data_IF_430233633418
#
_entry.id   IF_430233633418
#
_cell.length_a   1.000
_cell.length_b   1.000
_cell.length_c   1.000
_cell.angle_alpha   90.00
_cell.angle_beta   90.00
_cell.angle_gamma   90.00
#
_symmetry.space_group_name_H-M   'P 1'
#
loop_
_entity.id
_entity.type
_entity.pdbx_description
1 polymer ?
#
# COMPACT_ATOMS: atom_id res chain seq x y z
N UNK A 1 10.09 -59.35 1.02
CA UNK A 1 9.16 -60.09 1.45
C UNK A 1 8.01 -59.81 -0.60
N UNK A 2 7.37 -60.71 -0.83
CA UNK A 2 7.09 -60.84 -1.97
C UNK A 2 5.63 -59.84 -2.50
N UNK A 3 6.26 -59.42 -3.71
CA UNK A 3 4.55 -58.64 -3.93
C UNK A 3 3.74 -58.57 -3.57
N UNK A 4 3.25 -59.70 -3.80
CA UNK A 4 1.95 -60.15 -3.57
C UNK A 4 1.32 -60.07 -1.66
N UNK A 5 1.98 -60.66 -1.09
CA UNK A 5 2.52 -60.51 -0.04
C UNK A 5 1.92 -59.04 0.60
N UNK A 6 2.35 -58.54 0.15
CA UNK A 6 2.89 -57.06 0.55
C UNK A 6 1.72 -56.30 -0.03
N UNK A 7 0.91 -56.32 -1.20
CA UNK A 7 -0.39 -56.42 -1.34
C UNK A 7 -1.46 -56.69 -0.71
N UNK A 8 -1.46 -57.92 -0.38
CA UNK A 8 -2.21 -58.19 0.86
C UNK A 8 -2.44 -57.54 1.98
N UNK A 9 -1.87 -57.10 2.64
CA UNK A 9 -1.48 -56.33 3.86
C UNK A 9 -1.87 -55.29 3.86
N UNK A 10 -1.76 -54.13 2.51
CA UNK A 10 -2.03 -53.61 2.16
C UNK A 10 -3.66 -53.46 2.24
N UNK A 11 -4.26 -54.05 1.35
CA UNK A 11 -5.70 -54.32 0.94
C UNK A 11 -5.96 -53.97 2.37
N UNK A 12 -5.85 -55.12 3.12
CA UNK A 12 -6.19 -55.63 4.63
C UNK A 12 -6.31 -54.11 5.92
N UNK A 13 -5.77 -52.95 4.86
CA UNK A 13 -5.64 -51.76 5.95
C UNK A 13 -4.71 -51.36 7.30
N UNK A 14 -3.50 -52.72 6.86
CA UNK A 14 -2.40 -52.30 7.83
C UNK A 14 -1.24 -51.09 7.14
N UNK A 15 -0.96 -49.88 8.18
CA UNK A 15 -0.37 -48.99 8.24
C UNK A 15 1.49 -49.54 7.87
N UNK A 16 2.04 -48.84 7.51
CA UNK A 16 3.61 -49.04 7.29
C UNK A 16 4.26 -49.22 8.41
N UNK A 17 3.95 -48.97 9.49
CA UNK A 17 4.13 -49.17 10.72
C UNK A 17 3.93 -50.60 11.58
N UNK A 18 2.82 -51.05 10.99
CA UNK A 18 1.97 -52.38 11.53
C UNK A 18 2.40 -53.36 10.57
N UNK A 19 2.76 -53.10 9.08
CA UNK A 19 3.43 -54.09 8.05
C UNK A 19 4.88 -54.22 8.85
N UNK A 20 5.83 -53.21 9.08
CA UNK A 20 7.08 -53.23 9.83
C UNK A 20 6.64 -53.64 11.51
N UNK A 21 6.36 -54.15 11.95
CA UNK A 21 6.13 -54.81 13.13
C UNK A 21 6.31 -56.22 12.92
N UNK A 22 4.50 -56.22 12.12
CA UNK A 22 5.03 -58.14 11.76
C UNK A 22 5.92 -58.96 11.23
N UNK A 23 6.23 -58.27 10.48
CA UNK A 23 7.85 -58.42 9.91
C UNK A 23 8.91 -58.52 10.16
N UNK A 24 8.92 -57.96 11.35
CA UNK A 24 10.63 -57.59 11.95
C UNK A 24 11.28 -56.61 11.40
N UNK A 25 10.95 -55.94 10.53
CA UNK A 25 11.45 -55.12 10.20
C UNK A 25 11.15 -53.53 10.37
N UNK A 26 12.64 -52.28 10.17
CA UNK A 26 11.72 -50.79 9.95
C UNK A 26 11.41 -50.46 9.15
N UNK A 27 9.98 -49.72 9.14
CA UNK A 27 8.80 -48.97 8.43
C UNK A 27 9.79 -48.02 7.35
N UNK A 28 10.71 -48.01 7.21
CA UNK A 28 11.49 -47.69 6.00
C UNK A 28 11.93 -48.68 5.12
N UNK A 29 12.27 -49.54 5.47
CA UNK A 29 12.39 -51.13 4.50
C UNK A 29 10.72 -51.90 4.08
N UNK A 30 9.88 -51.39 4.47
CA UNK A 30 9.05 -51.49 3.91
C UNK A 30 8.35 -50.55 2.70
N UNK A 31 8.65 -49.31 3.21
CA UNK A 31 8.66 -47.62 2.11
C UNK A 31 9.97 -48.47 1.45
N UNK A 32 10.75 -48.83 1.29
CA UNK A 32 11.63 -49.32 0.25
C UNK A 32 11.20 -50.68 -0.50
N UNK A 33 10.21 -51.37 -0.29
CA UNK A 33 9.54 -52.50 -0.57
C UNK A 33 8.54 -52.10 -1.67
N UNK A 34 7.52 -51.12 -1.25
CA UNK A 34 6.84 -50.39 -1.50
C UNK A 34 7.45 -49.75 -3.30
N UNK A 35 8.39 -49.07 -2.79
CA UNK A 35 8.85 -48.35 -4.01
C UNK A 35 9.64 -49.38 -5.16
N UNK A 36 10.21 -50.36 -4.80
CA UNK A 36 10.63 -51.62 -5.57
C UNK A 36 9.92 -52.69 -6.00
N UNK A 37 8.74 -52.37 -5.56
CA UNK A 37 7.63 -53.35 -6.40
C UNK A 37 6.24 -52.48 -6.97
N UNK A 38 6.38 -51.26 -7.00
CA UNK A 38 5.41 -50.23 -7.42
C UNK A 38 4.37 -50.48 -6.73
N UNK A 39 4.31 -50.61 -5.37
CA UNK A 39 3.06 -50.36 -4.69
C UNK A 39 2.68 -48.99 -4.21
N UNK A 40 1.70 -48.85 -4.12
CA UNK A 40 1.17 -47.05 -2.63
C UNK A 40 1.00 -47.40 -1.10
N UNK A 41 1.19 -47.36 -0.58
CA UNK A 41 0.78 -46.79 1.05
C UNK A 41 -0.57 -46.70 0.93
N UNK A 42 -1.69 -47.11 1.45
CA UNK A 42 -3.03 -47.22 2.33
C UNK A 42 -2.63 -45.51 3.07
N UNK A 43 -3.44 -44.62 2.49
CA UNK A 43 -3.32 -43.19 3.20
C UNK A 43 -2.31 -42.25 2.32
N UNK A 44 -0.78 -42.41 1.91
CA UNK A 44 -0.46 -41.69 1.73
C UNK A 44 -0.63 -40.82 0.12
N UNK A 45 -0.94 -39.82 0.62
CA UNK A 45 -0.93 -38.84 -0.76
C UNK A 45 0.31 -38.74 -1.60
N UNK A 46 0.45 -39.84 -2.20
CA UNK A 46 1.51 -39.01 -3.40
C UNK A 46 2.46 -37.97 -3.59
N UNK A 47 3.27 -37.30 -3.08
CA UNK A 47 3.41 -35.76 -3.19
C UNK A 47 3.80 -35.61 -4.11
N UNK A 48 2.26 -34.92 -5.22
CA UNK A 48 2.34 -34.74 -6.19
C UNK A 48 3.53 -33.66 -6.53
N UNK A 49 3.91 -33.17 -7.92
CA UNK A 49 4.81 -32.20 -8.04
C UNK A 49 3.90 -30.78 -7.89
N UNK A 50 3.54 -30.79 -6.89
CA UNK A 50 2.86 -29.49 -6.37
C UNK A 50 3.41 -28.43 -6.97
N UNK A 51 2.53 -27.80 -8.05
CA UNK A 51 3.27 -26.85 -8.71
C UNK A 51 3.74 -25.55 -8.34
N UNK A 52 5.20 -25.88 -9.01
CA UNK A 52 6.34 -25.15 -8.93
C UNK A 52 5.40 -23.68 -8.49
N UNK A 53 5.92 -22.71 -7.27
CA UNK A 53 5.43 -21.44 -7.05
C UNK A 53 6.04 -20.37 -8.13
N UNK A 54 5.43 -19.53 -8.99
CA UNK A 54 5.78 -18.86 -9.88
C UNK A 54 6.22 -17.38 -9.02
N UNK A 55 7.88 -16.87 -9.31
CA UNK A 55 8.49 -16.30 -8.50
C UNK A 55 7.89 -14.80 -8.85
N UNK A 56 7.36 -14.52 -10.03
CA UNK A 56 6.67 -13.34 -11.14
C UNK A 56 5.06 -13.26 -9.48
N UNK A 57 4.67 -13.85 -9.13
CA UNK A 57 3.53 -13.79 -8.39
C UNK A 57 3.64 -13.46 -7.03
N UNK A 58 4.51 -14.36 -6.51
CA UNK A 58 5.22 -14.56 -5.68
C UNK A 58 5.95 -12.90 -5.45
N UNK A 59 6.77 -12.01 -6.11
CA UNK A 59 7.41 -10.89 -5.99
C UNK A 59 6.42 -10.34 -6.20
N UNK A 60 4.97 -9.98 -7.02
CA UNK A 60 3.90 -8.96 -6.79
C UNK A 60 3.50 -8.98 -5.50
N UNK A 61 3.09 -10.22 -4.94
CA UNK A 61 2.58 -10.47 -3.71
C UNK A 61 3.24 -9.77 -2.43
N UNK A 62 4.83 -9.92 -2.70
CA UNK A 62 5.79 -9.29 -1.31
C UNK A 62 6.04 -7.59 -1.89
N UNK A 63 5.15 -7.24 -3.16
CA UNK A 63 5.57 -5.73 -3.19
C UNK A 63 4.12 -5.13 -2.95
N UNK A 64 2.83 -5.83 -3.18
CA UNK A 64 1.79 -5.26 -2.29
C UNK A 64 1.69 -5.26 -0.76
N UNK A 65 2.78 -5.99 -0.17
CA UNK A 65 3.22 -5.97 1.54
C UNK A 65 2.29 -7.53 2.41
N UNK A 66 1.79 -8.26 1.67
CA UNK A 66 1.19 -9.30 2.27
C UNK A 66 2.38 -9.85 2.93
N UNK A 67 1.42 -10.70 4.28
CA UNK A 67 2.41 -11.33 4.99
C UNK A 67 2.74 -12.55 4.19
N UNK A 68 3.90 -13.43 5.07
CA UNK A 68 3.68 -15.09 3.92
C UNK A 68 2.81 -15.39 4.34
N UNK A 69 1.95 -15.48 5.49
CA UNK A 69 0.60 -16.50 5.62
C UNK A 69 -0.27 -16.10 4.49
N UNK A 70 -0.44 -15.23 4.42
CA UNK A 70 -1.74 -14.39 3.75
C UNK A 70 -1.43 -14.70 2.00
N UNK A 71 0.18 -14.40 1.47
CA UNK A 71 0.95 -15.29 0.11
C UNK A 71 0.62 -16.84 0.05
N UNK A 72 0.86 -17.54 1.11
CA UNK A 72 0.31 -19.00 1.31
C UNK A 72 -1.32 -19.28 1.14
N UNK A 73 -1.61 -18.56 1.92
CA UNK A 73 -3.76 -18.40 1.40
C UNK A 73 -3.66 -18.24 0.03
N UNK A 74 -2.50 -17.51 -0.50
CA UNK A 74 -3.85 -17.26 -1.73
C UNK A 74 -3.01 -17.91 -3.01
N UNK A 75 -1.81 -18.09 -2.65
CA UNK A 75 -1.19 -19.45 -3.53
C UNK A 75 -1.42 -20.72 -3.17
N UNK A 76 -2.58 -21.21 -2.59
CA UNK A 76 -2.77 -22.24 -2.10
C UNK A 76 -1.47 -23.18 -1.59
N UNK A 77 -0.73 -22.66 -0.93
CA UNK A 77 0.64 -23.70 -0.46
C UNK A 77 0.52 -23.14 1.18
N UNK A 78 1.79 -23.57 1.54
CA UNK A 78 2.17 -23.45 2.48
C UNK A 78 3.39 -22.42 3.28
N UNK A 79 3.05 -21.38 4.66
CA UNK A 79 4.45 -20.73 4.61
C UNK A 79 5.85 -21.20 4.73
N UNK A 80 5.98 -22.33 4.68
CA UNK A 80 7.50 -22.86 4.74
C UNK A 80 7.76 -23.02 3.42
N UNK A 81 6.53 -23.53 2.50
CA UNK A 81 7.44 -23.50 0.81
C UNK A 81 7.42 -22.20 0.59
N UNK A 82 6.49 -21.04 0.73
CA UNK A 82 6.88 -19.35 0.37
C UNK A 82 7.98 -19.23 1.00
N UNK A 83 8.48 -19.28 2.22
CA UNK A 83 9.69 -19.25 2.33
C UNK A 83 10.75 -19.38 1.76
N UNK A 84 10.56 -20.84 1.33
CA UNK A 84 11.78 -21.70 0.30
C UNK A 84 12.07 -20.94 -1.06
N UNK A 85 10.85 -20.84 -1.21
CA UNK A 85 10.71 -20.63 -2.52
C UNK A 85 11.06 -18.71 -2.91
N UNK A 86 11.06 -18.00 -1.58
CA UNK A 86 11.85 -16.81 -1.42
C UNK A 86 13.02 -16.84 -1.24
N UNK A 87 13.57 -18.18 -0.35
CA UNK A 87 15.32 -17.87 -0.09
C UNK A 87 15.87 -18.61 -1.98
N UNK A 88 14.98 -19.44 -2.32
CA UNK A 88 15.80 -19.93 -3.67
C UNK A 88 15.80 -18.67 -4.65
N UNK A 89 14.72 -18.49 -4.57
CA UNK A 89 15.04 -17.15 -5.73
C UNK A 89 15.44 -15.66 -5.09
N UNK A 90 16.36 -15.68 -3.98
CA UNK A 90 17.21 -14.41 -3.75
C UNK A 90 15.53 -13.37 -3.18
N UNK A 91 14.48 -13.72 -2.81
CA UNK A 91 13.29 -12.86 -2.73
C UNK A 91 13.55 -12.24 -1.48
N UNK A 92 12.97 -11.14 -0.69
CA UNK A 92 13.16 -10.69 0.52
C UNK A 92 11.64 -9.79 0.50
N UNK A 93 10.89 -9.77 1.66
CA UNK A 93 9.85 -8.99 2.08
C UNK A 93 10.44 -7.57 1.73
N UNK A 94 9.05 -6.75 1.30
CA UNK A 94 8.94 -5.17 1.33
C UNK A 94 9.91 -4.55 2.59
N UNK A 95 9.73 -4.98 3.58
CA UNK A 95 10.38 -4.43 5.14
C UNK A 95 12.10 -4.71 4.89
N UNK A 96 12.52 -6.07 4.69
CA UNK A 96 13.66 -6.48 4.69
C UNK A 96 14.09 -5.74 3.59
N UNK A 97 13.95 -5.56 2.51
CA UNK A 97 14.64 -4.82 1.15
C UNK A 97 14.36 -3.68 1.61
N UNK A 98 13.59 -2.94 2.18
CA UNK A 98 13.87 -1.28 2.68
C UNK A 98 15.00 -0.89 3.64
N UNK A 99 14.82 -1.92 4.86
CA UNK A 99 15.84 -2.30 5.89
C UNK A 99 17.50 -1.93 4.96
N UNK A 100 17.64 -2.69 4.01
CA UNK A 100 19.20 -3.24 3.38
C UNK A 100 19.10 -1.64 2.48
N UNK A 101 18.13 -1.07 2.07
CA UNK A 101 18.05 -0.02 1.13
C UNK A 101 18.54 1.48 1.59
N UNK A 102 18.02 1.17 2.89
CA UNK A 102 18.05 2.42 4.27
C UNK A 102 19.12 2.26 4.70
N UNK A 103 20.10 1.21 4.74
CA UNK A 103 21.36 1.10 5.42
C UNK A 103 22.38 1.32 4.51
N UNK A 104 22.18 0.88 3.33
CA UNK A 104 23.25 1.47 2.50
C UNK A 104 23.29 2.89 2.27
N UNK A 105 21.99 3.23 1.80
CA UNK A 105 21.82 4.89 1.77
C UNK A 105 21.87 5.66 2.40
N UNK A 106 21.96 5.57 4.06
CA UNK A 106 22.88 6.15 5.50
C UNK A 106 24.41 6.21 5.19
N UNK A 107 24.82 4.61 5.05
CA UNK A 107 25.93 5.16 4.87
C UNK A 107 27.15 5.66 3.68
N UNK A 108 26.50 5.96 2.94
CA UNK A 108 26.60 7.19 1.52
C UNK A 108 26.27 8.20 2.05
N UNK A 109 25.50 8.67 2.64
CA UNK A 109 25.16 9.89 2.97
C UNK A 109 24.06 10.34 2.24
N UNK A 110 23.19 9.29 1.52
CA UNK A 110 22.13 9.76 0.66
C UNK A 110 21.04 10.25 1.20
N UNK A 111 20.70 11.69 0.72
CA UNK A 111 19.21 12.18 0.80
C UNK A 111 18.16 11.83 0.24
N UNK A 112 18.27 11.27 -0.93
CA UNK A 112 17.02 10.19 -1.39
C UNK A 112 17.78 8.87 -1.32
N UNK A 113 16.81 8.27 -1.66
CA UNK A 113 16.53 6.59 -1.93
C UNK A 113 15.21 5.95 -2.58
N UNK A 114 15.85 5.08 -3.53
CA UNK A 114 14.86 4.61 -4.05
C UNK A 114 14.46 3.16 -3.29
N UNK A 115 13.15 3.45 -2.79
CA UNK A 115 13.00 2.41 -1.66
C UNK A 115 11.27 1.81 -2.30
N UNK A 116 10.68 0.74 -1.90
CA UNK A 116 9.66 0.30 -1.66
C UNK A 116 8.19 1.30 -0.78
N UNK A 117 7.61 1.72 -0.88
CA UNK A 117 5.93 2.75 -0.95
C UNK A 117 5.50 1.53 -0.67
N UNK A 118 4.11 1.21 0.27
CA UNK A 118 2.98 0.23 0.14
C UNK A 118 2.02 1.59 -0.97
N UNK A 119 2.42 2.36 -0.91
CA UNK A 119 0.95 3.16 -1.82
C UNK A 119 1.55 3.38 -3.40
N UNK A 120 2.90 3.55 -3.51
CA UNK A 120 3.30 3.73 -4.55
C UNK A 120 4.46 3.09 -5.40
N UNK A 121 4.98 1.62 -4.26
CA UNK A 121 5.36 0.53 -5.32
C UNK A 121 6.86 1.50 -5.18
N UNK A 122 7.55 0.73 -6.02
CA UNK A 122 9.38 1.69 -6.04
C UNK A 122 9.07 2.60 -6.71
N UNK A 123 9.54 4.04 -5.42
CA UNK A 123 9.95 5.36 -5.88
C UNK A 123 10.78 5.86 -4.66
N UNK A 124 11.43 7.21 -5.06
CA UNK A 124 12.25 7.94 -3.98
C UNK A 124 11.38 8.48 -2.87
N UNK A 125 12.25 8.10 -1.75
CA UNK A 125 12.25 8.49 -0.71
C UNK A 125 13.09 9.84 -0.33
N UNK A 126 13.02 10.51 0.62
CA UNK A 126 13.63 11.87 1.40
C UNK A 126 13.98 11.26 2.89
N UNK A 127 14.94 11.86 3.07
CA UNK A 127 15.75 12.25 4.57
C UNK A 127 15.10 12.96 5.18
N UNK A 128 14.40 12.66 6.38
CA UNK A 128 13.63 13.72 7.21
C UNK A 128 14.73 13.53 8.28
N UNK A 129 14.29 15.32 9.09
CA UNK A 129 15.40 15.02 9.93
C UNK A 129 15.43 14.42 11.07
N UNK A 130 14.29 13.11 11.49
CA UNK A 130 14.40 12.80 12.01
C UNK A 130 15.11 11.48 12.20
N UNK A 131 15.48 11.09 10.71
CA UNK A 131 16.47 10.20 10.56
C UNK A 131 15.87 9.44 9.91
N UNK A 132 14.60 9.06 9.37
CA UNK A 132 14.06 8.08 8.51
C UNK A 132 13.49 8.63 7.17
N UNK A 133 12.99 8.15 6.39
CA UNK A 133 12.75 7.93 5.18
C UNK A 133 11.85 8.25 4.71
N UNK A 134 10.93 9.04 3.95
CA UNK A 134 10.32 9.07 3.51
C UNK A 134 9.38 9.16 2.39
N UNK A 135 8.40 8.62 1.62
CA UNK A 135 8.16 8.42 0.19
C UNK A 135 7.71 9.95 -0.09
N UNK A 136 8.24 10.19 -0.95
CA UNK A 136 8.22 11.81 -1.86
C UNK A 136 6.59 12.21 -2.40
N UNK A 137 6.14 11.09 -3.05
CA UNK A 137 5.00 10.94 -3.47
C UNK A 137 3.80 11.45 -2.31
N UNK A 138 3.72 10.09 -1.18
CA UNK A 138 3.06 10.12 -0.13
C UNK A 138 3.27 11.43 0.60
N UNK A 139 4.33 12.23 0.51
CA UNK A 139 4.34 13.58 1.36
C UNK A 139 3.93 14.48 0.37
N UNK A 140 3.48 14.47 -0.87
CA UNK A 140 3.19 15.46 -1.82
C UNK A 140 1.58 15.39 -1.25
N UNK A 141 1.58 14.00 -1.52
CA UNK A 141 -0.17 14.08 -1.64
C UNK A 141 -1.06 14.13 -0.55
N UNK A 142 -0.12 13.98 0.88
CA UNK A 142 -0.58 14.07 2.06
C UNK A 142 -0.71 15.98 2.29
N UNK A 143 0.44 16.59 1.59
CA UNK A 143 0.11 18.28 1.55
C UNK A 143 -1.15 18.63 0.29
N UNK A 144 -1.49 17.93 -0.15
CA UNK A 144 -2.26 18.53 -1.48
C UNK A 144 -3.69 18.38 -0.78
N UNK A 145 -3.60 17.28 0.17
CA UNK A 145 -4.76 16.37 0.91
C UNK A 145 -5.39 17.23 1.81
N UNK A 146 -4.33 17.75 2.77
CA UNK A 146 -4.16 18.65 3.81
C UNK A 146 -4.94 19.79 3.36
N UNK A 147 -4.36 20.62 1.57
CA UNK A 147 -4.57 22.03 1.48
C UNK A 147 -6.36 21.82 0.69
N UNK A 148 -6.70 20.63 0.47
CA UNK A 148 -7.98 20.30 0.02
C UNK A 148 -8.99 20.53 0.75
N UNK A 149 -8.80 19.80 2.31
CA UNK A 149 -9.00 19.74 3.84
C UNK A 149 -9.52 21.31 4.02
N UNK A 150 -8.75 22.15 3.97
CA UNK A 150 -8.34 23.17 4.71
C UNK A 150 -9.40 24.36 3.57
N UNK A 151 -9.48 24.13 1.92
CA UNK A 151 -10.12 25.01 1.34
C UNK A 151 -11.70 24.37 1.52
N UNK A 152 -11.97 23.65 1.44
CA UNK A 152 -13.55 22.97 2.04
C UNK A 152 -13.86 23.38 3.05
N UNK A 153 -12.97 23.59 4.40
CA UNK A 153 -12.98 24.11 5.30
C UNK A 153 -13.49 25.73 5.53
N UNK A 154 -12.84 26.71 4.54
CA UNK A 154 -12.83 27.79 4.81
C UNK A 154 -13.75 28.67 3.70
N UNK A 155 -14.16 27.45 2.91
CA UNK A 155 -14.94 27.91 1.63
C UNK A 155 -16.80 27.62 2.54
N UNK A 156 -16.80 26.48 3.21
CA UNK A 156 -18.18 26.40 4.16
C UNK A 156 -18.32 27.33 4.84
N UNK A 157 -17.38 28.00 6.09
CA UNK A 157 -17.45 29.09 6.53
C UNK A 157 -17.85 30.42 5.70
N UNK A 158 -17.12 30.61 4.64
CA UNK A 158 -17.57 31.85 3.88
C UNK A 158 -18.84 31.72 3.23
N UNK A 159 -20.05 30.66 3.55
CA UNK A 159 -21.59 30.45 2.79
C UNK A 159 -20.83 29.46 2.13
N UNK A 160 -20.19 29.05 1.91
CA UNK A 160 -20.08 27.89 0.64
C UNK A 160 -20.55 27.91 -0.93
N UNK A 161 -20.98 29.50 -1.07
CA UNK A 161 -21.86 29.66 -2.43
C UNK A 161 -20.88 31.27 -3.09
N UNK A 162 -20.78 31.13 -4.57
CA UNK A 162 -20.36 32.47 -4.84
C UNK A 162 -21.51 33.19 -4.48
N UNK A 163 -20.96 34.83 -4.11
CA UNK A 163 -21.79 35.85 -3.78
C UNK A 163 -22.48 36.64 -5.25
N UNK A 164 -21.47 36.67 -6.18
CA UNK A 164 -22.23 36.86 -7.34
C UNK A 164 -23.17 36.27 -8.53
N UNK A 165 -22.82 34.92 -7.99
CA UNK A 165 -23.58 34.26 -9.24
C UNK A 165 -24.55 33.25 -8.59
N UNK A 166 -24.99 32.94 -7.60
CA UNK A 166 -25.18 31.99 -6.03
C UNK A 166 -24.41 30.48 -6.75
N UNK A 167 -23.22 30.47 -7.36
CA UNK A 167 -22.57 28.85 -7.70
C UNK A 167 -22.17 27.89 -6.40
N UNK A 168 -22.66 27.16 -5.90
CA UNK A 168 -22.48 25.89 -4.78
C UNK A 168 -22.18 24.70 -4.99
N UNK A 169 -21.46 24.61 -6.03
CA UNK A 169 -20.64 23.02 -6.42
C UNK A 169 -19.38 23.12 -5.55
N UNK A 170 -18.28 22.42 -6.89
CA UNK A 170 -17.70 21.82 -6.12
C UNK A 170 -16.27 22.97 -5.12
N UNK A 171 -15.44 22.64 -4.44
CA UNK A 171 -14.99 23.58 -3.18
C UNK A 171 -13.65 24.25 -4.10
N UNK A 172 -13.32 23.40 -5.06
CA UNK A 172 -12.15 23.75 -6.00
C UNK A 172 -12.13 25.37 -7.34
N UNK A 173 -13.28 24.90 -7.12
CA UNK A 173 -14.05 26.20 -8.16
C UNK A 173 -14.08 27.46 -7.36
N UNK A 174 -13.71 27.37 -5.84
CA UNK A 174 -14.17 28.90 -5.50
C UNK A 174 -12.79 29.43 -5.41
N UNK A 175 -12.35 31.03 -5.58
CA UNK A 175 -11.53 31.52 -4.85
C UNK A 175 -11.60 32.49 -3.87
N UNK A 176 -10.75 33.13 -3.24
CA UNK A 176 -11.50 33.97 -1.47
C UNK A 176 -10.46 35.13 -2.44
N UNK A 177 -11.78 36.38 -2.81
CA UNK A 177 -11.28 37.46 -3.58
C UNK A 177 -11.27 38.46 -2.38
N UNK A 178 -10.12 39.32 -1.91
CA UNK A 178 -9.77 40.29 -1.04
C UNK A 178 -10.21 41.91 -1.31
N UNK A 179 -11.24 41.93 -0.56
CA UNK A 179 -12.47 43.33 -0.78
C UNK A 179 -11.09 44.69 -0.63
N UNK A 180 -10.56 44.69 0.17
CA UNK A 180 -8.97 45.49 0.23
C UNK A 180 -8.19 45.02 -0.21
N UNK A 181 -7.74 45.31 -1.41
CA UNK A 181 -6.19 44.49 -1.17
C UNK A 181 -4.72 44.63 -0.65
N UNK A 182 -5.32 46.08 -0.09
CA UNK A 182 -4.12 46.75 1.12
C UNK A 182 -4.20 46.31 2.24
N UNK A 183 -4.97 45.48 2.60
CA UNK A 183 -5.68 44.60 4.53
C UNK A 183 -5.18 43.37 4.03
N UNK A 184 -4.68 43.03 2.82
CA UNK A 184 -3.75 41.32 2.71
C UNK A 184 -3.17 41.11 3.25
N UNK A 185 -2.59 39.73 4.26
CA UNK A 185 -1.25 39.78 5.00
C UNK A 185 -0.69 38.60 3.90
N UNK A 186 -1.49 37.81 3.34
CA UNK A 186 -0.83 36.96 2.37
C UNK A 186 -2.06 36.27 1.54
N UNK A 187 -1.68 35.93 0.53
CA UNK A 187 -2.64 35.11 -0.54
C UNK A 187 -3.17 34.03 0.13
N UNK A 188 -4.37 33.51 0.21
CA UNK A 188 -5.37 32.31 0.13
C UNK A 188 -4.47 31.74 -0.61
N UNK A 189 -4.26 31.64 -2.02
CA UNK A 189 -3.56 31.26 -2.63
C UNK A 189 -2.73 30.17 -2.81
N UNK A 190 -3.48 28.52 -2.54
CA UNK A 190 -3.13 27.15 -1.90
C UNK A 190 -1.29 27.05 -2.60
N UNK A 191 -1.29 27.53 -3.08
CA UNK A 191 0.32 27.52 -3.56
C UNK A 191 1.30 28.01 -2.04
N UNK A 192 1.76 26.98 -1.35
CA UNK A 192 3.21 26.89 -1.49
C UNK A 192 3.30 26.68 0.28
N UNK A 193 2.03 27.75 0.85
CA UNK A 193 2.81 28.06 2.10
C UNK A 193 1.58 27.11 3.16
N UNK A 194 2.34 27.13 4.38
CA UNK A 194 1.74 25.89 5.26
C UNK A 194 1.55 26.74 6.54
N UNK A 195 0.41 27.65 6.32
CA UNK A 195 -0.01 28.50 7.59
C UNK A 195 -1.22 27.80 8.56
N UNK A 196 -1.60 28.10 9.75
CA UNK A 196 -1.82 27.47 10.86
C UNK A 196 -3.40 28.00 10.00
N UNK A 197 -4.37 26.73 10.54
CA UNK A 197 -5.73 26.65 10.22
C UNK A 197 -6.40 28.67 10.79
N UNK A 198 -5.92 29.19 12.25
CA UNK A 198 -6.40 30.11 12.31
C UNK A 198 -6.11 31.36 11.78
N UNK A 199 -4.55 31.31 11.40
CA UNK A 199 -3.93 32.42 10.53
C UNK A 199 -4.65 32.42 8.65
N UNK A 200 -5.33 31.05 8.33
CA UNK A 200 -6.31 31.38 6.89
C UNK A 200 -7.23 31.47 7.09
N UNK A 201 -8.29 31.13 8.80
CA UNK A 201 -9.42 31.99 9.02
C UNK A 201 -9.52 33.26 9.37
N UNK A 202 -8.36 33.95 9.49
CA UNK A 202 -8.24 35.09 10.08
C UNK A 202 -8.08 36.20 8.11
N UNK A 203 -7.32 35.76 7.74
CA UNK A 203 -7.17 36.03 5.94
C UNK A 203 -8.73 36.11 5.33
N UNK A 204 -9.15 35.01 5.60
CA UNK A 204 -10.23 34.56 4.76
C UNK A 204 -11.80 35.18 5.28
N UNK A 205 -11.80 36.01 6.38
CA UNK A 205 -12.77 36.92 6.72
C UNK A 205 -12.77 37.99 6.28
N UNK A 206 -11.48 38.60 5.63
CA UNK A 206 -11.62 39.95 4.41
C UNK A 206 -11.17 39.67 3.37
N UNK A 207 -12.08 38.47 3.09
CA UNK A 207 -12.13 37.86 1.74
C UNK A 207 -13.62 37.70 1.37
N UNK A 208 -14.22 38.20 -0.01
CA UNK A 208 -15.16 37.27 -0.45
C UNK A 208 -14.95 36.60 -1.06
N UNK A 209 -16.13 34.82 -1.04
CA UNK A 209 -15.90 33.64 -1.64
C UNK A 209 -16.51 33.67 -2.75
N UNK A 210 -15.79 33.90 -4.18
CA UNK A 210 -16.45 33.78 -5.84
C UNK A 210 -16.10 32.66 -6.59
N UNK A 211 -16.91 31.90 -7.46
CA UNK A 211 -16.31 30.82 -8.57
C UNK A 211 -15.42 31.71 -9.08
N UNK A 212 -14.22 30.71 -9.72
CA UNK A 212 -13.40 30.76 -10.73
C UNK A 212 -13.99 32.04 -11.88
N UNK A 213 -14.51 31.67 -12.26
CA UNK A 213 -15.38 32.49 -13.22
C UNK A 213 -15.62 34.11 -12.67
N UNK A 214 -16.59 34.61 -12.09
CA UNK A 214 -17.01 35.31 -11.10
C UNK A 214 -15.86 36.30 -10.61
N UNK A 215 -15.07 35.80 -10.13
CA UNK A 215 -13.01 36.07 -9.50
C UNK A 215 -12.44 36.52 -10.73
N UNK A 216 -12.43 36.14 -11.99
CA UNK A 216 -11.71 36.27 -12.93
C UNK A 216 -12.85 37.88 -13.73
N UNK A 217 -13.80 37.97 -13.71
CA UNK A 217 -14.83 38.80 -14.39
C UNK A 217 -14.61 40.22 -13.47
N UNK A 218 -14.19 40.07 -12.15
CA UNK A 218 -14.79 41.12 -11.37
C UNK A 218 -13.07 41.45 -10.81
N UNK A 219 -12.03 40.59 -11.17
CA UNK A 219 -10.51 41.15 -11.59
C UNK A 219 -10.01 41.81 -12.76
N UNK A 220 -11.12 41.79 -13.75
CA UNK A 220 -11.10 42.16 -14.91
C UNK A 220 -11.57 43.33 -14.94
N UNK A 221 -12.50 43.64 -13.64
CA UNK A 221 -13.65 45.03 -13.68
C UNK A 221 -14.49 44.55 -14.89
N UNK A 222 -14.73 43.69 -15.03
CA UNK A 222 -16.12 43.53 -16.21
C UNK A 222 -17.33 43.36 -14.98
N UNK A 223 -17.26 42.91 -13.78
CA UNK A 223 -18.02 42.59 -12.60
C UNK A 223 -17.82 43.48 -10.91
N UNK A 224 -18.90 44.08 -10.92
CA UNK A 224 -18.80 44.98 -9.69
C UNK A 224 -19.29 44.22 -8.37
N UNK A 225 -18.55 43.68 -7.16
CA UNK A 225 -19.11 43.74 -6.31
C UNK A 225 -20.02 44.42 -5.32
N UNK A 226 -20.90 44.37 -5.40
CA UNK A 226 -21.88 45.28 -4.34
C UNK A 226 -22.02 44.74 -3.10
N UNK A 227 -21.53 45.54 -1.93
CA UNK A 227 -20.94 44.86 -0.64
C UNK A 227 -22.07 45.22 0.15
N UNK A 228 -23.30 45.76 -0.39
CA UNK A 228 -24.12 45.44 1.00
C UNK A 228 -24.69 44.32 1.57
N UNK A 229 -24.42 43.11 1.01
CA UNK A 229 -25.05 41.99 1.53
C UNK A 229 -23.91 40.67 2.31
N UNK A 230 -22.89 41.34 3.08
CA UNK A 230 -22.24 41.36 4.10
C UNK A 230 -22.77 41.47 5.19
N UNK A 231 -23.75 41.90 5.83
CA UNK A 231 -24.25 41.52 7.44
C UNK A 231 -24.35 40.47 8.00
#
# INVERSE_FOLDING_TARGET
>A
MQREELARLLEGGLSLEAIGRRVGRHPSTVSYWLGKHGLTANGAPKYGRESAIDIADLRQLLDRGLAVTEIAQRLESTPSRIRRAMKKAGLASRQERNRRLVRAALARGDRVAALVCLHHGPCDHVLEGRGSYRCMRCRSERVAEHRRRLKRMLVAQAGGCCVVCGYDGHPAAFDFHHLDPSQKSFELSLRGVTRSARALRAEARKCVLLCARCHAEVEAGVTSLNVSVLA
#
